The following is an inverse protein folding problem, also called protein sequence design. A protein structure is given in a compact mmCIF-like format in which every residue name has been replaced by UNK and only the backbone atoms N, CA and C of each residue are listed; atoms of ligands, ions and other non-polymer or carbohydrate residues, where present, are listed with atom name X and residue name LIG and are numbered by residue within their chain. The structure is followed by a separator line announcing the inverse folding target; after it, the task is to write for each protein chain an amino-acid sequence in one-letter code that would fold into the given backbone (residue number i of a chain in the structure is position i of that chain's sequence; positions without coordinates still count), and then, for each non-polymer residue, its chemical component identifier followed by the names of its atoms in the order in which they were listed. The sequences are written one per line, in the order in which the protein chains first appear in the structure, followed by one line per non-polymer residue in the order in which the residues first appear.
data_IF_190255179011
#
_entry.id   IF_190255179011
#
_cell.length_a   1.000
_cell.length_b   1.000
_cell.length_c   1.000
_cell.angle_alpha   90.00
_cell.angle_beta   90.00
_cell.angle_gamma   90.00
#
_symmetry.space_group_name_H-M   'P 1'
#
loop_
_entity.id
_entity.type
_entity.pdbx_description
1 polymer ?
#
# COMPACT_ATOMS: atom_id res chain seq x y z
N UNK A 1 16.95 -12.58 24.02
CA UNK A 1 16.40 -12.35 22.74
C UNK A 1 15.98 -13.36 21.52
N UNK A 2 15.05 -14.17 21.19
CA UNK A 2 15.05 -15.13 20.20
C UNK A 2 14.48 -14.59 18.80
N UNK A 3 14.98 -14.96 17.57
CA UNK A 3 13.85 -14.43 16.60
C UNK A 3 13.37 -15.45 15.86
N UNK A 4 12.30 -16.27 15.37
CA UNK A 4 11.85 -16.62 14.69
C UNK A 4 11.32 -16.22 13.30
N UNK A 5 12.05 -16.98 12.20
CA UNK A 5 11.61 -16.43 10.90
C UNK A 5 10.48 -17.55 10.66
N UNK A 6 9.53 -16.87 9.98
CA UNK A 6 8.07 -17.59 9.84
C UNK A 6 8.21 -17.72 8.06
N UNK A 7 8.03 -18.50 7.23
CA UNK A 7 7.35 -18.87 5.99
C UNK A 7 5.90 -19.32 6.04
N UNK A 8 5.05 -18.42 4.84
CA UNK A 8 3.83 -18.69 4.65
C UNK A 8 3.70 -18.69 3.43
N UNK A 9 2.49 -18.87 2.31
CA UNK A 9 1.99 -19.09 1.13
C UNK A 9 1.55 -17.50 0.90
N UNK A 10 2.60 -17.07 -0.01
CA UNK A 10 2.54 -15.66 -1.19
C UNK A 10 1.51 -15.93 -2.10
N UNK A 11 1.64 -14.98 -3.12
CA UNK A 11 1.25 -14.61 -4.20
C UNK A 11 -0.10 -15.96 -4.65
N UNK A 12 -0.22 -16.76 -5.77
CA UNK A 12 -0.86 -17.65 -6.22
C UNK A 12 -1.47 -18.68 -5.27
N UNK A 13 -0.19 -19.00 -4.92
CA UNK A 13 -0.26 -19.93 -3.70
C UNK A 13 -1.24 -19.61 -2.38
N UNK A 14 -1.29 -18.51 -2.02
CA UNK A 14 -1.95 -18.06 -0.83
C UNK A 14 -3.40 -17.57 -1.05
N UNK A 15 -3.55 -17.02 -2.45
CA UNK A 15 -4.48 -16.45 -2.13
C UNK A 15 -5.67 -15.94 -3.79
N UNK A 16 -5.36 -17.48 -4.67
CA UNK A 16 -5.99 -17.52 -5.45
C UNK A 16 -7.14 -17.65 -5.39
N UNK A 17 -8.57 -16.76 -6.37
CA UNK A 17 -9.70 -16.50 -6.57
C UNK A 17 -10.39 -17.80 -6.81
N UNK A 18 -10.96 -18.64 -5.93
CA UNK A 18 -11.84 -20.29 -6.08
C UNK A 18 -13.09 -20.30 -6.63
N UNK A 19 -13.53 -19.02 -6.88
CA UNK A 19 -15.40 -18.45 -7.33
C UNK A 19 -16.20 -18.37 -6.49
N UNK A 20 -15.82 -18.28 -4.88
CA UNK A 20 -16.55 -18.13 -4.10
C UNK A 20 -16.43 -16.30 -3.48
N UNK A 21 -17.16 -15.65 -3.70
CA UNK A 21 -17.42 -14.30 -3.27
C UNK A 21 -17.57 -13.90 -1.73
N UNK A 22 -17.93 -14.72 -0.86
CA UNK A 22 -17.71 -14.79 0.56
C UNK A 22 -16.61 -15.93 1.08
N UNK A 23 -15.70 -16.31 0.33
CA UNK A 23 -14.95 -17.07 1.30
C UNK A 23 -13.55 -17.34 0.37
N UNK A 24 -12.67 -15.16 0.85
CA UNK A 24 -11.36 -14.88 0.14
C UNK A 24 -10.82 -16.22 0.93
N UNK A 25 -9.97 -16.79 0.24
CA UNK A 25 -9.00 -17.82 0.16
C UNK A 25 -7.62 -16.95 0.85
N UNK A 26 -7.61 -17.13 2.10
CA UNK A 26 -6.75 -16.83 3.03
C UNK A 26 -5.54 -17.83 3.67
N UNK A 27 -5.36 -18.65 2.99
CA UNK A 27 -3.72 -19.57 2.90
C UNK A 27 -2.98 -18.71 3.58
N UNK A 28 -2.10 -17.87 3.46
CA UNK A 28 -1.09 -17.04 3.83
C UNK A 28 -1.47 -16.59 5.29
N UNK A 29 -2.63 -15.42 5.85
CA UNK A 29 -2.98 -15.32 6.30
C UNK A 29 -3.20 -16.73 7.66
N UNK A 30 -3.75 -17.98 7.03
CA UNK A 30 -3.72 -18.93 7.74
C UNK A 30 -2.84 -19.09 8.35
N UNK A 31 -1.64 -19.60 7.25
CA UNK A 31 -0.54 -20.19 7.48
C UNK A 31 0.82 -19.16 8.92
N UNK A 32 -0.04 -17.85 8.71
CA UNK A 32 0.81 -16.78 9.53
C UNK A 32 0.16 -17.15 11.22
N UNK A 33 -1.25 -17.11 11.10
CA UNK A 33 -1.57 -17.52 12.12
C UNK A 33 -1.77 -18.76 13.15
N UNK A 34 -1.92 -20.61 12.60
CA UNK A 34 -0.73 -21.55 12.64
C UNK A 34 0.57 -21.36 13.11
N UNK A 35 1.55 -20.53 12.48
CA UNK A 35 2.87 -20.05 13.15
C UNK A 35 2.61 -19.70 14.55
N UNK A 36 2.04 -18.51 14.58
CA UNK A 36 1.78 -17.79 15.74
C UNK A 36 1.11 -18.71 16.81
N UNK A 37 0.35 -19.72 16.35
CA UNK A 37 -0.49 -20.76 17.77
C UNK A 37 0.61 -21.57 17.60
N UNK A 38 2.02 -22.05 16.76
CA UNK A 38 2.67 -23.07 17.22
C UNK A 38 3.79 -22.32 17.98
N UNK A 39 4.42 -21.24 17.68
CA UNK A 39 5.37 -20.61 18.30
C UNK A 39 4.81 -20.17 19.74
N UNK A 40 3.53 -20.11 20.47
CA UNK A 40 2.98 -19.86 21.80
C UNK A 40 3.03 -20.80 22.23
N UNK A 41 2.48 -21.74 21.50
CA UNK A 41 2.37 -23.70 22.36
C UNK A 41 4.03 -24.16 22.56
N UNK A 42 4.86 -23.93 21.87
CA UNK A 42 6.34 -24.21 21.75
C UNK A 42 7.87 -23.54 22.19
N UNK A 43 7.18 -22.60 22.38
CA UNK A 43 8.31 -21.49 22.62
C UNK A 43 9.33 -21.90 24.29
N UNK A 44 8.40 -22.30 24.80
CA UNK A 44 8.67 -22.57 26.17
C UNK A 44 9.94 -24.25 26.20
N UNK A 45 9.76 -25.05 25.13
CA UNK A 45 10.58 -26.10 24.64
C UNK A 45 12.32 -25.58 24.19
N UNK A 46 11.96 -24.44 23.70
CA UNK A 46 13.16 -23.58 23.84
C UNK A 46 14.08 -22.18 24.58
N UNK A 47 13.22 -22.76 25.95
CA UNK A 47 12.94 -22.14 27.03
C UNK A 47 13.46 -20.68 26.55
N UNK A 48 12.20 -19.80 25.65
CA UNK A 48 12.03 -18.66 25.23
C UNK A 48 10.61 -18.37 26.39
N UNK A 49 10.84 -17.57 27.14
CA UNK A 49 10.11 -16.49 28.21
C UNK A 49 9.64 -15.46 27.71
N UNK A 50 8.18 -14.87 28.06
CA UNK A 50 7.93 -13.44 27.71
C UNK A 50 7.26 -13.53 26.43
N UNK A 51 6.78 -12.30 25.96
CA UNK A 51 5.65 -11.80 24.95
C UNK A 51 6.36 -12.04 23.62
N UNK A 52 5.57 -12.35 22.44
CA UNK A 52 6.05 -12.83 21.23
C UNK A 52 5.41 -10.97 20.54
N UNK A 53 6.82 -10.47 19.89
CA UNK A 53 6.62 -9.00 19.44
C UNK A 53 6.69 -9.80 17.91
N UNK A 54 6.06 -9.58 16.93
CA UNK A 54 5.72 -9.12 15.37
C UNK A 54 6.41 -8.43 14.36
N UNK A 55 6.64 -8.51 13.58
CA UNK A 55 7.69 -7.93 12.56
C UNK A 55 7.19 -7.94 11.30
N UNK A 56 6.83 -7.42 10.71
CA UNK A 56 6.43 -7.31 8.88
C UNK A 56 7.10 -6.52 8.18
N UNK A 57 7.56 -6.65 7.60
CA UNK A 57 7.82 -5.22 5.90
C UNK A 57 7.22 -5.88 4.70
N UNK A 58 6.99 -4.86 3.86
CA UNK A 58 6.38 -4.64 2.53
C UNK A 58 4.97 -5.56 2.64
N UNK A 59 5.02 -6.58 1.92
CA UNK A 59 4.04 -7.43 1.64
C UNK A 59 3.81 -8.61 3.05
N UNK A 60 4.34 -8.84 3.63
CA UNK A 60 4.60 -9.84 4.44
C UNK A 60 4.03 -8.65 6.28
N UNK A 61 3.99 -7.12 5.68
CA UNK A 61 3.35 -6.67 6.61
C UNK A 61 1.78 -6.30 6.81
N UNK A 62 1.54 -6.37 5.32
CA UNK A 62 0.07 -6.72 5.32
C UNK A 62 -0.46 -7.60 5.35
N UNK A 63 0.42 -8.78 4.74
CA UNK A 63 -0.77 -9.82 5.42
C UNK A 63 -0.42 -10.49 6.28
N UNK A 64 0.79 -9.97 7.52
CA UNK A 64 0.40 -10.21 9.35
C UNK A 64 -0.93 -9.20 9.50
N UNK A 65 -0.82 -7.77 9.03
CA UNK A 65 -1.93 -7.35 10.08
C UNK A 65 -2.82 -7.71 9.59
N UNK A 66 -3.39 -8.10 8.69
CA UNK A 66 -4.76 -9.25 8.25
C UNK A 66 -4.60 -10.71 9.19
N UNK A 67 -3.63 -11.52 9.43
CA UNK A 67 -3.67 -12.32 10.23
C UNK A 67 -4.47 -12.27 11.98
N UNK A 68 -3.60 -10.82 12.18
CA UNK A 68 -3.94 -10.24 13.33
C UNK A 68 -5.20 -10.37 13.72
N UNK A 69 -6.43 -10.25 12.90
CA UNK A 69 -7.56 -10.11 13.08
C UNK A 69 -8.70 -11.26 12.72
N UNK A 70 -8.01 -12.64 12.53
CA UNK A 70 -8.60 -13.56 12.67
C UNK A 70 -8.92 -14.15 13.94
N UNK A 71 -10.15 -14.65 14.12
CA UNK A 71 -10.96 -14.72 15.04
C UNK A 71 -9.51 -16.37 16.40
N UNK A 72 -8.89 -17.03 15.06
CA UNK A 72 -8.09 -18.20 15.96
C UNK A 72 -6.92 -17.57 16.42
N UNK A 73 -6.52 -15.97 16.09
CA UNK A 73 -5.39 -15.54 16.51
C UNK A 73 -6.15 -14.63 18.04
N UNK A 74 -5.38 -14.47 19.22
CA UNK A 74 -6.02 -14.18 20.55
C UNK A 74 -4.85 -12.87 21.07
N UNK A 75 -4.91 -12.36 21.60
CA UNK A 75 -4.45 -11.13 21.94
C UNK A 75 -3.39 -11.53 22.85
N UNK A 76 -3.27 -12.31 23.60
CA UNK A 76 -2.11 -12.95 24.63
C UNK A 76 -1.17 -13.73 23.82
N UNK A 77 -1.59 -13.89 22.26
CA UNK A 77 -0.52 -15.01 21.14
C UNK A 77 0.97 -13.72 21.28
N UNK A 78 0.51 -12.42 21.44
CA UNK A 78 1.45 -11.36 21.16
C UNK A 78 1.11 -9.91 21.83
N UNK A 79 2.50 -9.22 22.02
CA UNK A 79 2.08 -7.88 22.83
C UNK A 79 2.33 -6.86 21.83
N UNK A 80 2.78 -6.92 20.95
CA UNK A 80 3.54 -5.76 20.02
C UNK A 80 3.65 -6.02 18.88
N UNK A 81 3.59 -4.80 18.02
CA UNK A 81 3.30 -4.95 16.23
C UNK A 81 4.89 -4.42 15.78
N UNK A 82 5.61 -4.62 14.96
CA UNK A 82 6.12 -3.76 13.87
C UNK A 82 5.76 -3.75 12.36
N UNK A 83 5.37 -2.58 11.99
CA UNK A 83 5.02 -3.14 10.27
C UNK A 83 5.04 -1.98 9.10
N UNK A 84 6.24 -2.78 8.21
CA UNK A 84 7.57 -1.65 7.76
C UNK A 84 6.91 -1.34 6.57
N UNK A 85 6.05 -0.37 5.91
CA UNK A 85 5.53 -0.51 4.33
C UNK A 85 4.42 -1.29 4.03
N UNK A 86 3.45 -1.51 4.44
CA UNK A 86 2.57 -2.53 4.72
C UNK A 86 1.82 -2.78 6.13
N UNK A 87 0.02 -2.72 5.20
CA UNK A 87 -1.03 -3.15 6.48
C UNK A 87 -2.03 -3.17 5.68
N UNK A 88 -3.10 -3.99 6.65
CA UNK A 88 -4.46 -4.45 5.57
C UNK A 88 -5.61 -3.56 4.84
N UNK A 89 -5.32 -1.79 5.76
CA UNK A 89 -5.67 -0.69 5.03
C UNK A 89 -5.28 -0.05 4.06
N UNK A 90 -4.15 -0.46 3.68
CA UNK A 90 -3.47 -0.15 2.29
C UNK A 90 -4.54 -0.55 0.79
N UNK A 91 -4.60 0.44 0.46
CA UNK A 91 -5.80 0.15 -0.94
C UNK A 91 -5.52 -0.61 -1.61
N UNK A 92 -4.38 -1.49 -1.63
CA UNK A 92 -3.97 -2.35 -2.12
C UNK A 92 -4.83 -4.05 -1.65
N UNK A 93 -5.12 -3.78 -0.23
CA UNK A 93 -6.09 -4.56 0.22
C UNK A 93 -7.28 -4.78 0.03
N UNK A 94 -7.91 -4.36 -0.79
CA UNK A 94 -9.13 -4.28 -1.26
C UNK A 94 -9.17 -5.01 -3.15
N UNK A 95 -10.11 -6.06 -3.09
CA UNK A 95 -10.27 -6.28 -4.42
C UNK A 95 -11.50 -6.63 -4.71
N UNK A 96 -12.29 -6.75 -5.59
CA UNK A 96 -13.21 -7.69 -6.03
C UNK A 96 -13.35 -8.20 -8.14
N UNK A 97 -12.43 -6.95 -8.32
CA UNK A 97 -12.14 -7.58 -10.16
C UNK A 97 -10.75 -7.91 -10.45
N UNK A 98 -9.91 -7.22 -10.13
CA UNK A 98 -8.70 -7.47 -10.59
C UNK A 98 -8.00 -8.96 -10.74
N UNK A 99 -7.80 -9.55 -8.88
CA UNK A 99 -7.90 -10.99 -8.68
C UNK A 99 -8.39 -11.91 -9.93
N UNK A 100 -9.98 -11.78 -9.51
CA UNK A 100 -10.69 -12.44 -10.14
C UNK A 100 -10.27 -12.19 -11.77
N UNK A 101 -9.92 -11.09 -12.24
CA UNK A 101 -9.35 -11.67 -13.55
C UNK A 101 -7.92 -12.32 -13.80
N UNK A 102 -7.03 -11.87 -12.98
CA UNK A 102 -6.11 -12.23 -13.13
C UNK A 102 -5.96 -14.01 -12.88
N UNK A 103 -7.00 -14.59 -11.74
CA UNK A 103 -6.61 -15.68 -11.58
C UNK A 103 -7.24 -16.20 -13.08
N UNK A 104 -8.02 -16.08 -13.39
CA UNK A 104 -9.77 -16.42 -14.86
C UNK A 104 -7.91 -16.32 -15.93
N UNK A 105 -7.13 -15.54 -15.96
CA UNK A 105 -6.06 -15.23 -17.05
C UNK A 105 -4.83 -16.26 -16.96
N UNK A 106 -4.52 -16.20 -15.15
CA UNK A 106 -3.95 -17.82 -14.87
C UNK A 106 -4.15 -19.23 -15.42
N UNK A 107 -5.80 -19.24 -15.27
CA UNK A 107 -6.79 -20.42 -15.95
C UNK A 107 -6.29 -20.62 -16.91
N UNK A 108 -6.35 -19.86 -18.02
CA UNK A 108 -5.96 -19.98 -19.15
C UNK A 108 -4.54 -20.59 -19.96
N UNK A 109 -3.85 -19.69 -19.24
CA UNK A 109 -2.65 -19.81 -19.80
C UNK A 109 -2.06 -21.10 -19.23
N UNK A 110 -2.07 -21.68 -18.41
CA UNK A 110 -2.04 -23.70 -17.77
C UNK A 110 -3.22 -24.38 -18.15
N UNK A 111 -4.25 -24.22 -19.62
CA UNK A 111 -5.28 -24.92 -19.63
C UNK A 111 -6.39 -25.51 -18.62
N UNK A 112 -6.22 -24.86 -17.66
CA UNK A 112 -6.90 -25.11 -16.57
C UNK A 112 -8.14 -24.39 -16.29
N UNK A 113 -8.11 -23.54 -17.53
CA UNK A 113 -9.88 -22.79 -17.64
C UNK A 113 -11.13 -23.23 -18.11
N UNK A 114 -11.71 -24.04 -16.82
CA UNK A 114 -12.72 -24.68 -17.12
C UNK A 114 -14.27 -24.18 -16.14
N UNK A 115 -15.40 -24.73 -16.71
CA UNK A 115 -16.79 -23.86 -16.03
C UNK A 115 -17.04 -23.90 -14.92
N UNK A 116 -16.10 -24.56 -14.15
CA UNK A 116 -16.49 -24.86 -13.00
C UNK A 116 -14.92 -23.97 -12.13
N UNK A 117 -14.80 -23.56 -10.52
CA UNK A 117 -14.22 -23.09 -10.05
C UNK A 117 -13.66 -23.93 -9.43
N UNK A 118 -14.04 -24.72 -9.03
CA UNK A 118 -14.55 -25.96 -8.05
C UNK A 118 -13.03 -26.92 -9.45
N UNK A 119 -13.59 -27.50 -10.10
CA UNK A 119 -12.76 -27.73 -11.22
C UNK A 119 -10.99 -27.38 -11.61
N UNK A 120 -11.48 -25.84 -12.04
CA UNK A 120 -10.45 -25.34 -12.35
C UNK A 120 -9.24 -25.04 -11.18
N UNK A 121 -9.87 -25.23 -10.14
CA UNK A 121 -8.51 -25.30 -8.75
C UNK A 121 -8.08 -26.44 -8.65
N UNK A 122 -8.98 -28.03 -9.00
CA UNK A 122 -8.45 -29.19 -8.57
C UNK A 122 -7.34 -28.95 -9.85
N UNK A 123 -7.53 -28.55 -11.27
CA UNK A 123 -7.03 -28.99 -12.64
C UNK A 123 -5.52 -27.94 -11.82
N UNK A 124 -5.56 -26.73 -11.29
CA UNK A 124 -4.42 -25.96 -10.73
C UNK A 124 -3.39 -26.42 -10.29
N UNK A 125 -4.05 -27.45 -8.82
CA UNK A 125 -3.30 -28.48 -8.01
C UNK A 125 -2.79 -29.67 -8.77
N UNK A 126 -2.81 -29.60 -9.98
CA UNK A 126 -1.99 -30.70 -10.38
C UNK A 126 -1.22 -30.42 -11.80
N UNK A 127 -0.83 -29.34 -11.36
CA UNK A 127 0.32 -28.21 -12.38
C UNK A 127 1.23 -28.08 -11.76
N UNK A 128 2.58 -28.21 -11.89
CA UNK A 128 4.26 -27.92 -11.55
C UNK A 128 4.21 -26.63 -10.54
N UNK A 129 4.96 -26.28 -9.80
CA UNK A 129 5.26 -25.49 -9.47
C UNK A 129 5.64 -24.41 -10.64
N UNK A 130 6.67 -24.86 -11.23
CA UNK A 130 7.46 -24.13 -12.16
C UNK A 130 6.21 -23.89 -13.77
N UNK A 131 5.29 -24.41 -14.38
CA UNK A 131 4.41 -24.40 -15.43
C UNK A 131 3.73 -23.14 -14.54
N UNK A 132 3.18 -22.90 -12.68
CA UNK A 132 2.52 -22.13 -12.74
C UNK A 132 3.12 -20.67 -12.42
N UNK A 133 4.50 -20.78 -12.23
CA UNK A 133 5.77 -19.44 -12.27
C UNK A 133 5.55 -18.64 -13.70
N UNK A 134 6.12 -19.55 -14.63
CA UNK A 134 5.97 -19.28 -16.30
C UNK A 134 4.54 -18.73 -16.42
N UNK A 135 4.03 -19.25 -16.57
CA UNK A 135 2.52 -18.53 -16.49
C UNK A 135 2.47 -17.10 -15.99
N UNK A 136 2.84 -16.93 -15.03
CA UNK A 136 2.80 -15.79 -13.66
C UNK A 136 3.88 -14.52 -14.47
N UNK A 137 4.84 -15.21 -14.91
CA UNK A 137 5.90 -14.59 -15.31
C UNK A 137 5.68 -13.88 -17.10
N UNK A 138 4.97 -14.60 -17.51
CA UNK A 138 4.15 -14.28 -18.72
C UNK A 138 2.78 -13.22 -18.48
N UNK A 139 2.35 -13.20 -17.41
CA UNK A 139 1.05 -12.56 -17.51
C UNK A 139 1.97 -10.62 -17.19
N UNK A 140 1.36 -9.54 -17.48
CA UNK A 140 1.45 -8.44 -17.79
C UNK A 140 0.49 -7.80 -16.45
N UNK A 141 1.18 -7.57 -15.24
CA UNK A 141 0.44 -6.77 -13.81
C UNK A 141 -0.08 -5.49 -14.79
N UNK A 142 -0.84 -4.47 -14.01
CA UNK A 142 -0.95 -3.39 -14.26
C UNK A 142 -0.63 -2.58 -13.21
N UNK A 143 0.24 -1.57 -13.70
CA UNK A 143 1.17 -0.89 -12.44
C UNK A 143 0.20 -0.65 -11.19
N UNK A 144 -0.91 -0.30 -11.73
CA UNK A 144 -1.45 0.38 -10.61
C UNK A 144 -2.57 -0.28 -9.63
N UNK A 145 -2.35 -1.86 -10.14
CA UNK A 145 -3.13 -2.64 -9.42
C UNK A 145 -1.83 -3.40 -8.39
N UNK A 146 -0.84 -3.52 -8.77
CA UNK A 146 0.19 -3.99 -8.92
C UNK A 146 0.52 -5.28 -8.50
N UNK A 147 0.87 -6.44 -7.35
CA UNK A 147 0.56 -7.57 -7.37
C UNK A 147 -0.85 -8.10 -6.76
N UNK A 148 -1.48 -8.76 -7.87
CA UNK A 148 -3.07 -8.92 -7.68
C UNK A 148 -3.10 -10.31 -6.51
N UNK A 149 -2.27 -10.94 -6.66
CA UNK A 149 -2.87 -12.34 -5.44
C UNK A 149 -2.40 -11.81 -4.12
N UNK A 150 -3.41 -10.94 -3.62
CA UNK A 150 -2.79 -10.66 -2.23
C UNK A 150 -4.06 -10.63 -1.15
N UNK A 151 -4.47 -10.80 -0.41
CA UNK A 151 -5.40 -10.39 1.08
C UNK A 151 -6.12 -9.21 0.51
N UNK A 152 -7.47 -9.25 0.90
CA UNK A 152 -8.29 -8.89 0.08
C UNK A 152 -9.92 -8.83 0.74
N UNK A 153 -10.59 -8.19 0.59
CA UNK A 153 -11.83 -8.12 1.11
C UNK A 153 -12.90 -7.59 0.44
N UNK A 154 -13.80 -8.41 -0.05
CA UNK A 154 -14.77 -8.08 -1.12
C UNK A 154 -15.97 -6.61 -0.35
N UNK A 155 -15.88 -6.77 0.74
CA UNK A 155 -16.52 -5.79 1.46
C UNK A 155 -16.09 -4.47 2.18
N UNK A 156 -16.20 -3.29 1.63
CA UNK A 156 -15.92 -2.64 2.09
C UNK A 156 -16.37 -2.17 3.68
N UNK A 157 -17.04 -2.99 4.22
CA UNK A 157 -17.11 -2.82 6.09
C UNK A 157 -16.62 -1.95 7.01
N UNK A 158 -16.82 -1.29 7.59
CA UNK A 158 -16.08 -0.13 8.02
C UNK A 158 -14.99 -0.93 9.09
N UNK A 159 -14.29 -0.89 8.80
CA UNK A 159 -13.15 -1.43 9.33
C UNK A 159 -13.06 -1.23 11.01
N UNK A 160 -13.10 -2.50 12.09
CA UNK A 160 -13.09 -2.43 13.21
C UNK A 160 -11.90 -3.22 13.63
N UNK A 161 -11.23 -2.33 14.89
CA UNK A 161 -10.22 -3.03 15.04
C UNK A 161 -10.59 -4.28 16.40
N UNK A 162 -10.26 -5.54 16.46
CA UNK A 162 -10.95 -6.78 17.21
C UNK A 162 -9.72 -6.29 18.46
N UNK A 163 -9.12 -5.72 18.78
CA UNK A 163 -7.77 -6.06 19.88
C UNK A 163 -7.42 -4.26 19.94
N UNK A 164 -6.70 -4.36 21.10
CA UNK A 164 -5.61 -3.28 21.22
C UNK A 164 -4.18 -3.36 20.97
N UNK A 165 -3.93 -2.33 20.25
CA UNK A 165 -2.32 -2.55 19.64
C UNK A 165 -1.19 -1.93 20.39
N UNK A 166 0.07 -1.93 20.96
CA UNK A 166 0.91 -1.75 21.01
C UNK A 166 2.02 -1.97 19.87
N UNK A 167 2.23 -0.70 18.69
CA UNK A 167 2.34 -0.55 17.21
C UNK A 167 3.43 0.27 17.18
N UNK A 168 4.05 0.11 16.08
CA UNK A 168 5.29 0.97 15.22
C UNK A 168 4.79 0.48 13.87
N UNK A 169 4.08 1.87 12.95
CA UNK A 169 4.13 1.92 11.82
C UNK A 169 4.96 2.45 11.13
N UNK A 170 5.87 1.76 10.36
CA UNK A 170 7.16 2.40 9.36
C UNK A 170 6.01 2.36 7.76
N UNK A 171 6.69 3.61 7.05
CA UNK A 171 6.49 3.84 5.94
C UNK A 171 8.01 4.51 4.93
N UNK A 172 8.22 4.01 4.09
CA UNK A 172 9.54 4.51 3.56
C UNK A 172 8.88 5.94 2.57
N UNK A 173 9.90 6.80 2.11
CA UNK A 173 9.82 8.02 1.17
C UNK A 173 9.66 7.58 -0.65
N UNK A 174 9.81 6.16 -0.63
CA UNK A 174 9.44 5.97 -1.80
C UNK A 174 8.65 4.63 -1.89
N UNK A 175 8.15 4.36 -2.93
CA UNK A 175 7.09 3.54 -3.59
C UNK A 175 7.66 2.36 -2.98
N UNK A 176 6.83 1.22 -2.63
CA UNK A 176 7.36 -0.65 -1.99
C UNK A 176 7.92 -1.12 -3.78
N UNK A 177 8.87 -1.54 -2.97
CA UNK A 177 9.39 -2.81 -4.10
C UNK A 177 8.84 -3.24 -5.76
N UNK A 178 7.35 -3.79 -4.64
CA UNK A 178 6.32 -4.31 -5.93
C UNK A 178 5.97 -3.53 -7.22
N UNK A 179 5.83 -2.00 -7.08
CA UNK A 179 6.03 -1.01 -8.04
C UNK A 179 7.18 -0.79 -8.40
N UNK A 180 7.41 -0.67 -9.87
CA UNK A 180 8.93 0.39 -10.58
C UNK A 180 8.96 1.75 -9.65
N UNK A 181 10.24 1.39 -9.56
CA UNK A 181 10.87 2.57 -8.46
C UNK A 181 11.29 3.93 -9.57
N UNK A 182 11.90 5.17 -8.68
CA UNK A 182 12.19 6.13 -9.55
C UNK A 182 13.38 5.13 -10.65
N UNK A 183 14.11 4.67 -10.34
CA UNK A 183 15.46 4.39 -10.91
C UNK A 183 15.17 3.30 -12.22
N UNK A 184 13.90 2.61 -12.52
CA UNK A 184 13.45 2.52 -13.75
C UNK A 184 12.49 2.90 -14.78
N UNK A 185 13.10 4.00 -14.91
CA UNK A 185 12.99 5.40 -15.42
C UNK A 185 13.30 4.60 -17.05
N UNK A 186 12.33 4.84 -17.76
CA UNK A 186 12.69 4.84 -19.30
C UNK A 186 12.99 6.41 -20.12
N UNK A 187 13.60 6.40 -21.13
CA UNK A 187 13.74 7.64 -22.04
C UNK A 187 12.92 8.07 -22.77
N UNK A 188 12.62 6.74 -23.56
CA UNK A 188 11.16 6.82 -24.24
C UNK A 188 9.90 7.20 -23.43
N UNK A 189 9.67 7.32 -22.05
CA UNK A 189 8.49 7.81 -21.43
C UNK A 189 8.37 9.12 -21.71
N UNK A 190 6.64 9.39 -22.34
CA UNK A 190 6.40 10.28 -22.77
C UNK A 190 4.77 10.95 -21.96
N UNK A 191 4.72 11.94 -22.09
CA UNK A 191 3.53 12.73 -21.41
C UNK A 191 2.16 11.73 -21.60
N UNK A 192 1.76 11.00 -22.72
CA UNK A 192 1.01 10.04 -23.30
C UNK A 192 0.65 9.05 -22.34
N UNK A 193 2.11 8.93 -22.27
CA UNK A 193 2.26 7.24 -21.01
C UNK A 193 1.86 8.10 -19.41
N UNK A 194 2.05 9.28 -19.64
CA UNK A 194 1.49 10.15 -17.98
C UNK A 194 0.11 9.46 -17.94
N UNK A 195 -0.33 10.40 -19.04
CA UNK A 195 -2.08 10.49 -19.50
C UNK A 195 -2.54 8.69 -19.22
N UNK A 196 -2.16 7.95 -19.62
CA UNK A 196 -2.55 6.84 -19.71
C UNK A 196 -2.50 6.04 -18.44
N UNK A 197 -1.01 6.57 -17.28
CA UNK A 197 -1.21 6.45 -15.68
C UNK A 197 -2.77 6.82 -15.21
N UNK A 198 -3.26 7.97 -15.81
CA UNK A 198 -3.95 9.05 -14.80
C UNK A 198 -5.57 8.02 -14.99
N UNK A 199 -5.63 7.74 -16.49
CA UNK A 199 -6.89 6.88 -16.99
C UNK A 199 -7.08 5.98 -15.72
N UNK A 200 -5.94 4.81 -16.07
CA UNK A 200 -5.88 3.85 -15.34
C UNK A 200 -6.50 4.23 -13.90
N UNK A 201 -5.71 5.11 -13.57
CA UNK A 201 -5.91 5.47 -11.63
C UNK A 201 -6.87 5.79 -11.43
N UNK A 202 -7.57 7.16 -12.08
CA UNK A 202 -8.97 7.16 -11.92
C UNK A 202 -9.66 6.63 -13.65
N UNK A 203 -10.49 5.87 -13.42
CA UNK A 203 -11.39 4.73 -14.60
C UNK A 203 -12.96 5.13 -13.99
N UNK A 204 -13.43 5.35 -15.28
CA UNK A 204 -15.23 5.91 -15.49
C UNK A 204 -16.04 5.04 -14.73
N UNK A 205 -15.18 3.67 -14.92
CA UNK A 205 -16.58 2.74 -13.97
C UNK A 205 -16.53 2.78 -12.83
N UNK A 206 -15.31 3.50 -11.78
CA UNK A 206 -15.33 2.99 -10.58
C UNK A 206 -15.27 4.75 -9.83
N UNK A 207 -15.51 5.67 -10.77
CA UNK A 207 -15.70 7.12 -10.34
C UNK A 207 -16.40 8.22 -11.76
N UNK A 208 -17.29 8.57 -10.78
CA UNK A 208 -18.76 9.00 -11.63
C UNK A 208 -18.03 10.28 -12.52
N UNK A 209 -17.18 11.01 -11.77
CA UNK A 209 -16.40 12.51 -12.08
C UNK A 209 -15.15 12.38 -12.45
N UNK A 210 -14.75 11.42 -13.27
CA UNK A 210 -13.06 10.64 -13.53
C UNK A 210 -12.10 11.79 -13.95
N UNK A 211 -12.89 12.43 -14.80
CA UNK A 211 -12.12 13.82 -15.97
C UNK A 211 -12.16 14.78 -15.15
N UNK A 212 -12.89 15.16 -14.06
CA UNK A 212 -12.78 16.21 -13.34
C UNK A 212 -11.52 15.65 -11.88
N UNK A 213 -11.71 14.21 -11.68
CA UNK A 213 -10.83 14.27 -10.57
C UNK A 213 -9.30 14.13 -11.20
N UNK A 214 -9.14 13.62 -11.96
CA UNK A 214 -7.89 13.68 -13.27
C UNK A 214 -7.05 14.72 -13.28
N UNK A 215 -8.34 15.83 -13.53
CA UNK A 215 -7.60 17.69 -13.33
C UNK A 215 -7.10 17.89 -12.18
N UNK A 216 -7.53 17.12 -10.87
CA UNK A 216 -7.37 18.08 -9.14
C UNK A 216 -5.95 16.74 -9.32
N UNK A 217 -5.39 16.20 -9.42
CA UNK A 217 -4.58 15.53 -9.42
C UNK A 217 -3.58 16.23 -10.42
N UNK A 218 -4.05 16.47 -11.66
CA UNK A 218 -3.06 16.64 -12.28
C UNK A 218 -2.91 18.52 -11.75
N UNK A 219 -3.49 19.23 -11.28
CA UNK A 219 -2.95 20.11 -10.94
C UNK A 219 -2.67 20.38 -9.12
N UNK A 220 -2.51 19.62 -8.88
CA UNK A 220 -2.09 18.93 -7.32
C UNK A 220 -0.92 18.39 -7.09
N UNK A 221 -0.20 17.56 -7.97
CA UNK A 221 0.76 17.14 -8.22
C UNK A 221 1.89 17.25 -9.32
N UNK A 222 1.46 18.29 -10.53
CA UNK A 222 2.10 18.61 -11.27
C UNK A 222 2.33 19.82 -11.22
N UNK A 223 0.86 20.64 -11.53
CA UNK A 223 0.58 22.12 -12.29
C UNK A 223 1.64 23.13 -10.70
N UNK A 224 0.75 22.79 -9.61
CA UNK A 224 1.70 23.78 -8.21
C UNK A 224 3.24 23.09 -7.84
N UNK A 225 3.49 22.20 -8.46
CA UNK A 225 5.16 21.76 -8.05
C UNK A 225 5.74 21.43 -9.28
N UNK A 226 6.14 21.30 -10.74
CA UNK A 226 7.06 20.97 -11.37
C UNK A 226 6.58 21.18 -13.08
N UNK A 227 7.53 21.02 -13.88
CA UNK A 227 7.90 21.39 -15.37
C UNK A 227 6.81 20.24 -15.80
N UNK A 228 6.43 20.55 -17.01
CA UNK A 228 5.62 19.67 -17.72
C UNK A 228 5.86 19.31 -18.81
N UNK A 229 7.23 19.89 -19.29
CA UNK A 229 8.31 19.46 -20.46
C UNK A 229 9.45 18.31 -19.91
N UNK A 230 9.29 18.16 -18.37
CA UNK A 230 10.40 17.18 -17.78
C UNK A 230 9.90 15.87 -17.88
N UNK A 231 10.18 14.40 -18.45
CA UNK A 231 9.40 13.36 -18.24
C UNK A 231 9.67 12.67 -17.32
N UNK A 232 11.46 12.52 -16.58
CA UNK A 232 11.61 12.11 -15.53
C UNK A 232 10.97 12.44 -14.60
N UNK A 233 10.75 13.85 -14.21
CA UNK A 233 9.71 14.84 -13.46
C UNK A 233 8.34 13.72 -13.35
N UNK A 234 7.52 13.90 -14.64
CA UNK A 234 6.17 13.48 -14.49
C UNK A 234 6.39 11.74 -14.06
N UNK A 235 7.41 11.16 -14.27
CA UNK A 235 8.03 9.59 -14.14
C UNK A 235 7.69 9.56 -12.51
N UNK A 236 8.52 10.40 -11.86
CA UNK A 236 8.64 10.73 -10.35
C UNK A 236 7.66 11.03 -9.74
N UNK A 237 6.74 11.95 -10.36
CA UNK A 237 5.30 12.17 -9.73
C UNK A 237 4.69 11.31 -9.91
N UNK A 238 4.62 10.15 -11.06
CA UNK A 238 3.35 8.65 -10.54
C UNK A 238 3.78 7.94 -9.45
N UNK A 239 4.90 7.66 -9.19
CA UNK A 239 5.27 6.79 -8.12
C UNK A 239 4.81 7.62 -6.72
N UNK A 240 4.65 8.89 -6.66
CA UNK A 240 4.29 10.05 -5.59
C UNK A 240 2.75 9.43 -5.51
N UNK A 241 2.32 9.74 -6.54
CA UNK A 241 0.74 9.77 -6.30
C UNK A 241 0.22 8.44 -6.34
N UNK A 242 0.95 7.33 -6.33
CA UNK A 242 0.86 5.93 -5.97
C UNK A 242 0.97 5.77 -4.46
N UNK A 243 2.34 6.24 -4.19
CA UNK A 243 2.53 6.53 -2.53
C UNK A 243 1.61 7.06 -1.79
N UNK A 244 1.09 8.33 -2.51
CA UNK A 244 0.33 9.29 -1.72
C UNK A 244 -1.21 8.10 -1.59
N UNK A 245 -1.89 8.03 -2.26
CA UNK A 245 -2.78 7.05 -2.62
C UNK A 245 -3.30 5.66 -1.92
N UNK A 246 -1.57 4.85 -2.28
CA UNK A 246 -2.02 3.51 -1.74
C UNK A 246 -1.47 3.43 -0.25
N UNK A 247 -0.42 4.19 0.14
CA UNK A 247 0.23 3.82 1.53
C UNK A 247 -0.25 5.08 2.58
N UNK A 248 0.41 6.12 1.93
CA UNK A 248 0.14 7.32 2.90
C UNK A 248 -1.62 7.52 3.02
N UNK A 249 -1.67 7.59 2.66
CA UNK A 249 -3.39 7.77 2.78
C UNK A 249 -4.19 7.29 4.03
N UNK A 250 -3.95 5.99 3.72
CA UNK A 250 -4.50 4.85 4.32
C UNK A 250 -4.19 4.59 5.68
N UNK A 251 -2.45 4.36 5.72
CA UNK A 251 -1.82 4.72 6.64
C UNK A 251 -1.91 5.65 7.86
N UNK A 252 -2.14 6.90 7.01
CA UNK A 252 -3.23 8.15 8.02
C UNK A 252 -4.48 7.53 9.35
N UNK A 253 -4.74 6.58 8.11
CA UNK A 253 -6.79 6.65 8.28
C UNK A 253 -6.41 5.47 9.80
N UNK A 254 -5.64 4.54 9.29
CA UNK A 254 -4.80 3.44 10.46
C UNK A 254 -4.25 4.12 11.41
N UNK A 255 -3.58 4.85 11.70
CA UNK A 255 -2.40 5.52 12.51
C UNK A 255 -3.30 6.23 13.80
N UNK A 256 -3.80 7.33 13.21
CA UNK A 256 -4.26 8.48 13.15
C UNK A 256 -6.06 8.15 14.05
N UNK A 257 -6.92 7.89 13.08
CA UNK A 257 -8.54 7.44 12.79
C UNK A 257 -8.59 6.35 13.56
N UNK A 258 -7.74 5.82 13.48
CA UNK A 258 -8.38 4.42 14.41
C UNK A 258 -7.78 3.72 15.08
N UNK A 259 -6.59 3.46 14.83
CA UNK A 259 -5.27 3.03 16.17
C UNK A 259 -5.39 3.85 17.74
N UNK A 260 -5.44 5.51 17.33
CA UNK A 260 -4.70 6.29 17.97
C UNK A 260 -5.91 6.58 18.78
N UNK A 261 -7.66 6.59 17.82
CA UNK A 261 -8.68 6.84 18.87
C UNK A 261 -8.62 5.79 20.40
N UNK A 262 -8.52 4.73 20.02
CA UNK A 262 -8.78 3.77 20.93
C UNK A 262 -7.67 3.45 21.85
N UNK A 263 -8.11 4.30 23.06
CA UNK A 263 -7.39 4.65 24.29
C UNK A 263 -5.91 3.77 24.74
N UNK A 264 -6.79 2.59 24.83
CA UNK A 264 -5.47 1.15 24.85
C UNK A 264 -4.58 0.90 24.10
N UNK A 265 -4.27 1.55 22.69
CA UNK A 265 -3.54 1.18 22.07
C UNK A 265 -2.38 2.69 22.12
N UNK A 266 -1.13 2.01 21.73
CA UNK A 266 0.32 2.49 21.70
C UNK A 266 0.69 3.35 20.64
N UNK A 267 0.75 4.11 19.70
CA UNK A 267 1.49 3.91 18.70
C UNK A 267 2.48 4.69 18.25
N UNK A 268 3.15 4.72 17.46
CA UNK A 268 3.98 4.93 17.05
C UNK A 268 3.97 5.18 15.45
N UNK A 269 4.91 6.35 14.35
CA UNK A 269 5.27 6.31 13.09
C UNK A 269 6.43 6.69 12.97
N UNK A 270 6.68 5.98 11.87
CA UNK A 270 8.39 6.32 11.53
C UNK A 270 7.82 6.71 9.97
N UNK A 271 8.56 7.43 9.46
CA UNK A 271 9.49 7.54 8.47
C UNK A 271 10.89 7.38 8.06
N UNK A 272 11.13 6.70 6.76
CA UNK A 272 12.54 6.53 6.69
C UNK A 272 13.01 6.57 4.61
N UNK A 273 14.16 6.70 4.28
CA UNK A 273 14.46 6.96 3.14
C UNK A 273 14.80 5.71 2.63
N UNK A 274 15.21 4.74 3.42
CA UNK A 274 16.04 3.29 3.20
C UNK A 274 15.07 2.65 2.56
N UNK A 275 14.91 1.64 0.95
CA UNK A 275 13.70 1.05 0.49
C UNK A 275 14.60 -0.09 1.09
N UNK A 276 13.68 -0.86 1.47
CA UNK A 276 13.61 -2.28 1.99
C UNK A 276 14.49 -2.20 3.73
N UNK A 277 14.42 -1.59 3.98
CA UNK A 277 15.17 -1.00 5.52
C UNK A 277 15.21 -1.94 6.44
N UNK A 278 14.25 -3.02 6.81
CA UNK A 278 14.54 -3.70 7.53
C UNK A 278 15.03 -5.00 7.48
N UNK A 279 14.84 -5.41 6.36
CA UNK A 279 15.80 -6.54 5.49
C UNK A 279 17.23 -5.76 5.53
N UNK A 280 17.53 -5.07 4.39
CA UNK A 280 18.83 -4.41 4.95
C UNK A 280 19.85 -4.50 5.98
N UNK A 281 18.76 -3.78 7.10
CA UNK A 281 19.30 -3.92 8.27
C UNK A 281 19.48 -5.06 9.12
N UNK A 282 18.73 -6.37 8.72
CA UNK A 282 19.58 -7.43 9.99
C UNK A 282 20.68 -8.43 8.84
N UNK A 283 20.99 -8.21 7.77
CA UNK A 283 21.56 -8.88 6.58
C UNK A 283 23.09 -8.76 7.28
N UNK A 284 24.00 -10.07 7.25
CA UNK A 284 25.36 -9.85 7.71
C UNK A 284 26.67 -8.92 7.37
N UNK A 285 25.99 -8.58 6.45
CA UNK A 285 27.12 -7.07 6.17
C UNK A 285 26.39 -5.79 5.64
N UNK A 286 26.23 -5.11 6.40
CA UNK A 286 25.40 -3.88 5.83
C UNK A 286 26.81 -3.01 5.80
N UNK A 287 26.33 -2.08 3.89
CA UNK A 287 27.16 -1.10 3.60
C UNK A 287 27.49 0.29 4.81
N UNK A 288 28.73 0.43 4.27
CA UNK A 288 29.32 1.41 5.44
C UNK A 288 28.45 2.70 5.63
N UNK A 289 27.51 3.16 4.64
CA UNK A 289 27.18 4.63 4.70
C UNK A 289 25.87 4.07 5.40
N UNK A 290 25.27 2.87 5.46
CA UNK A 290 24.14 2.31 6.25
C UNK A 290 24.52 2.34 7.88
N UNK A 291 25.40 2.25 8.43
CA UNK A 291 25.68 1.76 9.58
C UNK A 291 24.95 2.30 10.47
N UNK A 292 25.11 3.92 10.22
CA UNK A 292 24.16 4.65 11.14
C UNK A 292 22.52 4.29 11.42
N UNK A 293 22.10 4.36 10.00
CA UNK A 293 20.55 4.26 9.97
C UNK A 293 20.41 2.83 10.85
N UNK A 294 20.98 2.12 10.28
CA UNK A 294 20.83 0.48 10.60
C UNK A 294 20.61 0.13 12.04
N UNK A 295 22.16 0.82 13.05
CA UNK A 295 22.48 0.61 14.06
C UNK A 295 21.31 1.41 14.96
N UNK A 296 20.90 2.42 14.29
CA UNK A 296 19.45 3.60 15.27
C UNK A 296 18.11 2.57 14.63
N UNK A 297 17.66 2.02 13.68
CA UNK A 297 16.55 1.41 13.72
C UNK A 297 16.71 -0.01 14.29
N UNK A 298 17.55 -0.41 14.30
CA UNK A 298 18.08 -1.77 15.17
C UNK A 298 17.89 -1.82 16.78
N UNK A 299 18.25 -0.50 17.27
CA UNK A 299 18.37 0.74 18.13
C UNK A 299 16.46 0.39 18.74
N UNK A 300 15.90 1.11 17.76
CA UNK A 300 14.27 1.50 17.80
C UNK A 300 14.17 0.20 18.17
N UNK A 301 14.16 -0.92 16.86
CA UNK A 301 13.45 -2.52 17.36
C UNK A 301 13.79 -2.91 18.39
N UNK A 302 15.06 -2.93 18.54
CA UNK A 302 15.48 -3.99 20.35
C UNK A 302 14.71 -3.22 20.95
N UNK A 303 14.91 -2.11 20.98
CA UNK A 303 14.57 -1.13 22.80
C UNK A 303 12.65 -1.74 22.91
N UNK A 304 11.72 -1.29 21.59
CA UNK A 304 10.25 -1.77 21.44
C UNK A 304 9.90 -3.13 21.67
N UNK A 305 10.80 -4.13 21.54
CA UNK A 305 10.44 -5.60 21.80
C UNK A 305 11.05 -5.21 23.02
N UNK A 306 11.60 -5.28 23.81
CA UNK A 306 12.30 -5.30 25.19
C UNK A 306 11.18 -4.26 26.07
N UNK A 307 11.06 -2.83 25.48
CA UNK A 307 10.47 -2.45 26.61
C UNK A 307 9.15 -1.71 26.73
N UNK A 308 8.71 -2.04 24.99
CA UNK A 308 7.39 -1.83 24.47
C UNK A 308 7.30 0.03 24.13
N UNK A 309 8.32 1.09 24.09
CA UNK A 309 8.63 1.59 23.05
C UNK A 309 10.10 2.25 22.68
N UNK A 310 9.77 2.76 21.61
CA UNK A 310 11.07 2.80 20.96
C UNK A 310 12.56 3.33 21.33
N UNK A 311 12.38 4.42 22.00
CA UNK A 311 13.40 5.53 22.76
C UNK A 311 12.48 5.33 24.50
N UNK A 312 13.65 5.99 25.05
CA UNK A 312 13.39 6.75 26.68
C UNK A 312 12.84 8.16 26.52
N UNK A 313 12.40 8.23 27.10
CA UNK A 313 12.05 9.53 27.46
C UNK A 313 13.34 10.44 28.39
N UNK A 314 13.97 10.66 27.56
CA UNK A 314 15.02 11.39 28.16
C UNK A 314 15.26 12.81 26.91
N UNK A 315 16.02 13.35 27.39
CA UNK A 315 16.75 14.72 26.63
C UNK A 315 17.87 14.69 25.93
N UNK A 316 17.85 13.15 25.82
CA UNK A 316 19.56 12.93 24.67
C UNK A 316 19.09 13.43 23.24
N UNK A 317 20.25 14.28 22.56
CA UNK A 317 20.11 14.94 21.33
C UNK A 317 20.51 14.02 20.45
N UNK A 318 21.38 12.70 20.62
CA UNK A 318 21.50 12.00 19.61
C UNK A 318 20.61 10.89 18.97
N UNK A 319 20.02 10.67 20.48
CA UNK A 319 18.46 9.63 20.15
C UNK A 319 17.80 10.37 21.16
N UNK A 320 16.78 11.45 20.26
CA UNK A 320 15.73 11.92 20.61
C UNK A 320 14.64 10.97 21.33
N UNK A 321 13.60 11.20 21.84
CA UNK A 321 12.72 10.55 22.44
C UNK A 321 11.76 10.11 20.98
N UNK A 322 11.29 9.42 20.62
CA UNK A 322 10.71 9.08 19.73
C UNK A 322 8.83 8.97 19.92
N UNK A 323 8.04 10.23 19.83
CA UNK A 323 6.69 10.48 20.23
C UNK A 323 5.88 9.40 20.15
N UNK A 324 4.67 9.24 20.86
CA UNK A 324 3.34 8.45 20.70
C UNK A 324 2.55 9.18 20.38
N UNK A 325 2.16 8.96 18.79
CA UNK A 325 0.93 9.81 18.46
C UNK A 325 -0.36 10.46 19.78
N UNK A 326 -0.43 11.26 20.23
CA UNK A 326 -1.56 11.61 21.16
C UNK A 326 -0.56 11.87 22.53
N UNK A 327 0.11 12.01 22.66
CA UNK A 327 1.57 12.35 23.61
C UNK A 327 1.87 13.81 23.65
N UNK A 328 1.58 14.08 22.81
CA UNK A 328 2.25 15.64 22.53
C UNK A 328 1.03 16.61 22.06
N UNK A 329 1.35 18.25 22.25
CA UNK A 329 0.64 19.21 21.88
C UNK A 329 -0.17 18.74 20.48
N UNK A 330 1.19 18.39 19.49
CA UNK A 330 0.54 17.77 18.15
C UNK A 330 1.17 15.95 18.43
N UNK A 331 0.28 15.85 16.74
CA UNK A 331 0.77 14.60 16.84
C UNK A 331 2.28 14.35 15.90
N UNK A 332 3.58 14.41 16.33
CA UNK A 332 4.65 14.26 15.92
C UNK A 332 4.98 12.72 15.37
N UNK A 333 5.28 12.68 14.46
CA UNK A 333 6.25 11.57 13.68
C UNK A 333 7.85 11.30 14.17
N UNK A 334 8.15 10.50 13.63
CA UNK A 334 9.88 10.39 12.92
C UNK A 334 10.23 10.10 12.34
N UNK A 335 11.34 10.79 11.55
CA UNK A 335 11.58 10.76 10.24
C UNK A 335 13.27 10.19 10.67
N UNK A 336 13.64 9.08 10.20
CA UNK A 336 14.91 8.43 10.12
C UNK A 336 15.73 8.68 8.55
N UNK A 337 16.77 9.58 8.24
CA UNK A 337 17.25 9.89 7.04
C UNK A 337 18.70 8.86 7.31
N UNK A 338 19.02 8.97 5.69
CA UNK A 338 19.89 8.06 5.13
C UNK A 338 20.97 7.91 6.13
N UNK A 339 21.55 9.19 6.73
CA UNK A 339 23.10 9.03 7.38
C UNK A 339 22.69 8.64 8.67
N UNK A 340 21.49 7.81 8.67
CA UNK A 340 21.14 7.67 10.79
C UNK A 340 20.39 9.06 11.43
N UNK A 341 20.77 10.24 11.14
CA UNK A 341 20.05 11.65 11.74
C UNK A 341 18.41 11.15 11.43
N UNK A 342 17.98 11.67 12.49
CA UNK A 342 16.67 11.96 12.92
C UNK A 342 15.90 13.45 13.43
N UNK A 343 14.55 13.52 12.72
CA UNK A 343 14.06 14.62 13.02
C UNK A 343 12.53 14.22 13.11
N UNK A 344 11.45 15.35 13.93
CA UNK A 344 10.34 15.62 14.55
C UNK A 344 9.72 16.32 13.46
N UNK A 345 8.26 15.78 13.10
CA UNK A 345 7.63 16.13 11.70
C UNK A 345 6.20 15.87 12.31
N UNK A 346 5.36 17.12 11.58
CA UNK A 346 3.82 16.98 11.94
C UNK A 346 3.47 17.23 10.84
N UNK A 347 1.94 16.92 11.15
CA UNK A 347 1.12 16.85 9.90
C UNK A 347 1.35 16.07 8.91
N UNK A 348 1.32 15.07 9.22
CA UNK A 348 1.70 13.56 7.97
C UNK A 348 1.34 14.04 6.90
N UNK A 349 1.37 14.35 5.99
CA UNK A 349 1.06 14.71 4.02
C UNK A 349 0.17 15.16 4.27
N UNK A 350 -0.85 15.82 5.01
CA UNK A 350 -1.94 16.48 5.31
C UNK A 350 -2.97 17.17 4.40
N UNK A 351 -2.11 17.84 3.20
CA UNK A 351 -2.44 17.93 2.06
C UNK A 351 -3.11 16.89 1.03
N UNK A 352 -1.87 16.16 1.04
CA UNK A 352 -2.17 15.46 -0.03
C UNK A 352 -2.87 14.16 0.23
N UNK A 353 -3.34 13.83 1.81
CA UNK A 353 -4.31 13.05 1.98
C UNK A 353 -5.62 13.35 2.27
N UNK A 354 -6.02 14.48 2.61
CA UNK A 354 -6.97 15.27 2.02
C UNK A 354 -7.56 15.35 0.53
N UNK A 355 -6.62 15.15 -0.56
CA UNK A 355 -7.27 15.40 -1.34
C UNK A 355 -7.85 13.59 -1.63
N UNK A 356 -6.80 12.66 -1.08
CA UNK A 356 -7.08 11.04 -1.36
C UNK A 356 -8.66 11.23 -0.68
N UNK A 357 -8.23 11.17 0.84
CA UNK A 357 -9.65 11.13 1.89
C UNK A 357 -10.59 11.57 1.55
N UNK A 358 -10.68 13.00 1.91
CA UNK A 358 -11.97 13.24 1.42
C UNK A 358 -12.33 14.48 0.02
N UNK A 359 -11.61 14.90 -0.67
CA UNK A 359 -11.97 16.03 -1.37
C UNK A 359 -12.32 15.09 -2.97
N UNK A 360 -11.27 14.47 -3.33
CA UNK A 360 -12.13 12.73 -4.17
C UNK A 360 -13.04 11.99 -3.87
N UNK A 361 -13.37 11.74 -2.77
CA UNK A 361 -14.75 10.90 -2.55
C UNK A 361 -15.89 11.71 -2.19
N UNK A 362 -15.51 13.25 -1.83
CA UNK A 362 -16.83 14.42 -2.38
C UNK A 362 -17.39 14.61 -3.66
N UNK A 363 -16.47 14.63 -5.03
CA UNK A 363 -16.43 15.01 -5.79
C UNK A 363 -16.77 13.75 -6.70
N UNK A 364 -16.74 12.85 -6.35
CA UNK A 364 -17.79 11.35 -6.89
C UNK A 364 -18.58 12.18 -6.66
N UNK A 365 -19.09 12.13 -5.34
CA UNK A 365 -21.10 12.34 -5.09
C UNK A 365 -21.71 13.57 -5.49
N UNK A 366 -21.04 14.39 -6.66
CA UNK A 366 -21.66 15.44 -6.79
C UNK A 366 -22.17 15.21 -8.41
N UNK A 367 -23.48 15.58 -8.12
CA UNK A 367 -24.27 15.50 -8.93
C UNK A 367 -23.44 17.05 -10.48
N UNK A 368 -23.17 16.57 -11.66
CA UNK A 368 -22.66 17.74 -12.29
C UNK A 368 -23.64 17.81 -13.46
N UNK A 369 -24.17 19.22 -13.52
CA UNK A 369 -25.07 19.42 -15.01
C UNK A 369 -24.29 19.71 -16.28
N UNK A 370 -25.16 19.13 -17.19
CA UNK A 370 -23.91 18.57 -18.44
C UNK A 370 -22.59 17.32 -18.21
N UNK A 371 -23.30 16.30 -17.61
CA UNK A 371 -22.57 15.16 -17.78
C UNK A 371 -22.37 14.46 -18.54
N UNK A 372 -21.28 14.29 -19.17
CA UNK A 372 -20.93 13.29 -20.53
C UNK A 372 -20.84 11.66 -20.29
N UNK A 373 -22.05 10.89 -20.48
CA UNK A 373 -21.80 9.81 -20.11
C UNK A 373 -20.75 9.03 -21.32
N UNK A 374 -19.77 8.11 -20.86
CA UNK A 374 -18.75 7.48 -21.41
C UNK A 374 -19.43 6.42 -22.32
N UNK A 375 -18.93 6.14 -23.23
CA UNK A 375 -19.48 5.12 -24.39
C UNK A 375 -18.33 4.04 -23.54
N UNK A 376 -19.41 2.88 -23.45
CA UNK A 376 -19.08 1.57 -22.45
C UNK A 376 -18.04 0.91 -22.71
N UNK A 377 -17.13 1.09 -24.08
CA UNK A 377 -16.07 0.47 -24.85
C UNK A 377 -14.87 1.23 -24.53
N UNK A 378 -14.57 2.13 -24.24
CA UNK A 378 -13.55 3.16 -23.65
C UNK A 378 -12.73 2.69 -23.29
N UNK A 379 -12.54 1.76 -21.89
CA UNK A 379 -11.49 0.85 -21.51
C UNK A 379 -10.77 -0.13 -22.20
N UNK A 380 -11.00 -0.77 -23.32
CA UNK A 380 -10.36 -1.39 -24.06
C UNK A 380 -9.72 -0.71 -25.29
N UNK A 381 -10.33 0.31 -26.06
CA UNK A 381 -9.66 0.83 -26.80
C UNK A 381 -8.40 1.83 -26.32
N UNK A 382 -8.45 2.28 -25.13
CA UNK A 382 -7.23 2.30 -24.58
C UNK A 382 -5.93 1.72 -25.01
N UNK A 383 -5.82 0.61 -24.48
CA UNK A 383 -4.95 -0.46 -24.79
C UNK A 383 -5.00 -1.04 -26.46
N UNK A 384 -5.22 -0.25 -27.22
CA UNK A 384 -4.93 -1.13 -28.94
C UNK A 384 -4.43 0.67 -29.59
N UNK A 385 -4.99 1.38 -29.03
CA UNK A 385 -4.82 2.58 -29.77
C UNK A 385 -3.50 3.35 -29.81
N UNK A 386 -2.73 3.26 -30.87
CA UNK A 386 -1.33 3.69 -31.06
C UNK A 386 -1.13 5.25 -30.89
N UNK A 387 -2.55 6.32 -31.45
CA UNK A 387 -2.70 7.53 -31.38
C UNK A 387 -3.55 8.33 -29.79
N UNK A 388 -3.05 9.06 -29.08
CA UNK A 388 -3.91 9.48 -28.25
C UNK A 388 -5.68 10.02 -28.62
N UNK A 389 -6.71 9.17 -28.42
CA UNK A 389 -7.72 9.80 -28.84
C UNK A 389 -7.78 11.33 -28.21
N UNK A 390 -8.73 12.39 -29.22
CA UNK A 390 -8.89 14.01 -28.79
C UNK A 390 -9.34 14.03 -27.33
N UNK A 391 -10.04 12.54 -27.19
CA UNK A 391 -11.06 13.22 -25.85
C UNK A 391 -10.25 13.02 -24.33
N UNK A 392 -8.86 12.51 -24.92
CA UNK A 392 -7.62 12.87 -23.48
C UNK A 392 -6.92 13.72 -23.61
N UNK A 393 -6.27 14.76 -24.37
CA UNK A 393 -6.32 15.85 -24.63
C UNK A 393 -7.24 17.02 -23.55
N UNK A 394 -8.46 16.79 -23.81
CA UNK A 394 -9.15 17.41 -23.41
C UNK A 394 -9.25 18.02 -21.83
N UNK A 395 -8.67 16.64 -20.87
CA UNK A 395 -7.85 17.21 -19.48
C UNK A 395 -7.18 18.09 -19.19
N UNK A 396 -6.25 18.45 -20.55
CA UNK A 396 -5.40 19.72 -20.55
C UNK A 396 -5.75 21.00 -20.35
N UNK A 397 -7.22 21.15 -21.29
CA UNK A 397 -8.16 21.80 -21.61
C UNK A 397 -8.76 22.61 -20.53
N UNK A 398 -7.65 23.87 -19.71
CA UNK A 398 -8.79 24.79 -18.75
C UNK A 398 -9.37 26.20 -19.78
N UNK A 399 -10.83 26.27 -20.05
CA UNK A 399 -11.10 26.64 -20.45
C UNK A 399 -11.23 28.16 -20.24
N UNK A 400 -10.90 28.20 -18.56
CA UNK A 400 -11.59 29.05 -17.12
C UNK A 400 -10.38 30.26 -17.73
N UNK A 401 -9.28 30.30 -18.80
CA UNK A 401 -8.86 31.45 -19.02
C UNK A 401 -8.55 31.79 -19.91
N UNK A 402 -9.49 31.67 -20.66
CA UNK A 402 -9.69 32.18 -22.62
C UNK A 402 -10.72 32.66 -22.99
N UNK A 403 -11.98 32.63 -22.03
CA UNK A 403 -13.16 33.45 -22.08
C UNK A 403 -13.22 34.74 -21.21
N UNK A 404 -12.17 35.44 -21.38
CA UNK A 404 -12.43 37.17 -21.22
C UNK A 404 -12.53 37.97 -22.17
N UNK A 405 -12.91 37.20 -23.49
CA UNK A 405 -13.26 37.98 -24.12
C UNK A 405 -14.48 37.85 -24.98
N UNK A 406 -14.91 37.33 -25.08
CA UNK A 406 -16.39 36.70 -24.64
C UNK A 406 -17.54 37.01 -23.89
N UNK A 407 -17.64 38.31 -23.10
CA UNK A 407 -18.65 38.64 -22.84
C UNK A 407 -20.19 38.07 -23.27
N UNK A 408 -20.89 37.17 -22.46
CA UNK A 408 -21.84 36.78 -21.81
C UNK A 408 -22.41 35.75 -20.84
N UNK A 409 -22.36 35.48 -20.03
CA UNK A 409 -23.07 34.77 -18.81
C UNK A 409 -24.27 35.21 -18.69
N UNK A 410 -25.08 34.01 -19.37
CA UNK A 410 -27.04 34.02 -19.49
C UNK A 410 -26.68 32.93 -18.02
N UNK A 411 -27.57 33.54 -16.79
CA UNK A 411 -27.35 32.73 -15.86
C UNK A 411 -28.11 31.58 -15.73
#
# INVERSE_FOLDING_TARGET
MAIAVVHFREGVFGYFYTGQSNSTNDYGQTDIALSLQWINKYKLNFNITGYVTLVGEEDSASHLSWALEKDDVKDNMFNKVFLFNGNKFSQRSIPSSSVRAYSAKLLKQIDCHIPSYIQATDCLKTKSVEEIKNALDALSFDEIDGIPFRPYNDVQEKLRLKKNYTIILGIGKNIMSEYKSIDEFDETYTYKDFKIFLHKLINENENENAPLIRRLILHDYMYAEGNKTDTYYMWKVTRRILLDKVFRSPLRILAFDILAKQKSSKVWLLEYEVENAFEKCIQSEVPDYLEKFCSRLNGYVIRFVLKGAPTESSCNPENPTFPRIGSTKRDYFLQLKEDGSVEWEFGFYQRKIALWNDLIPFMNKLELVGKRVPMSDIHNDLLLDKQLPNFYEEDDYQKWHIDNNEGHFEL
#
